data_IF_122776217347
#
_entry.id   IF_122776217347
#
_cell.length_a   1.000
_cell.length_b   1.000
_cell.length_c   1.000
_cell.angle_alpha   90.00
_cell.angle_beta   90.00
_cell.angle_gamma   90.00
#
_symmetry.space_group_name_H-M   'P 1'
#
loop_
_entity.id
_entity.type
_entity.pdbx_description
1 polymer ?
#
# COMPACT_ATOMS: atom_id res chain seq x y z
N UNK A 1 30.27 48.18 51.62
CA UNK A 1 30.59 47.94 50.37
C UNK A 1 30.32 46.34 50.19
N UNK A 2 29.53 46.06 49.45
CA UNK A 2 28.62 45.21 48.55
C UNK A 2 29.32 43.29 49.23
N UNK A 3 28.47 42.54 49.58
CA UNK A 3 28.54 41.26 48.87
C UNK A 3 27.45 40.55 49.95
N UNK A 4 26.16 40.08 49.21
CA UNK A 4 25.49 38.95 50.16
C UNK A 4 25.73 37.65 49.35
N UNK A 5 25.87 36.79 50.19
CA UNK A 5 26.01 35.44 50.02
C UNK A 5 24.54 34.89 49.03
N UNK A 6 24.53 34.05 47.99
CA UNK A 6 23.57 33.30 47.86
C UNK A 6 23.69 32.13 48.61
N UNK A 7 22.02 31.41 48.70
CA UNK A 7 21.84 30.15 49.14
C UNK A 7 21.33 29.64 47.46
N UNK A 8 22.16 28.76 46.77
CA UNK A 8 21.88 28.39 45.19
C UNK A 8 21.40 27.03 46.22
N UNK A 9 20.09 26.55 46.27
CA UNK A 9 19.40 25.41 46.42
C UNK A 9 17.94 26.12 46.63
N UNK A 10 17.35 25.55 45.86
CA UNK A 10 15.71 25.04 45.53
C UNK A 10 15.51 24.41 44.50
N UNK A 11 16.17 24.05 43.14
CA UNK A 11 15.42 23.00 41.90
C UNK A 11 14.52 22.20 42.72
N UNK A 12 13.24 22.37 42.45
CA UNK A 12 12.23 21.68 43.22
C UNK A 12 11.38 20.79 42.08
N UNK A 13 11.69 19.94 41.36
CA UNK A 13 11.21 19.30 40.11
C UNK A 13 9.17 19.90 39.70
N UNK A 14 9.25 20.62 38.52
CA UNK A 14 8.03 20.30 38.26
C UNK A 14 7.99 19.35 37.27
N UNK A 15 7.60 17.98 38.28
CA UNK A 15 7.11 17.11 37.33
C UNK A 15 5.69 16.79 37.42
N UNK A 16 5.34 17.46 35.99
CA UNK A 16 4.06 17.63 35.47
C UNK A 16 3.45 16.19 34.89
N UNK A 17 2.55 14.92 35.97
CA UNK A 17 1.95 13.76 35.64
C UNK A 17 1.05 14.45 34.78
N UNK A 18 1.52 14.13 33.58
CA UNK A 18 -0.09 14.11 32.75
C UNK A 18 -0.71 12.98 32.93
N UNK A 19 -1.84 12.63 33.85
CA UNK A 19 -2.57 12.03 33.84
C UNK A 19 -3.28 11.84 32.81
N UNK A 20 -3.59 10.88 31.89
CA UNK A 20 -4.41 10.58 30.89
C UNK A 20 -5.23 10.24 31.31
N UNK A 21 -6.91 10.94 31.70
CA UNK A 21 -8.22 10.65 32.08
C UNK A 21 -8.39 9.46 30.73
N UNK A 22 -7.86 7.75 30.78
CA UNK A 22 -8.99 7.14 30.00
C UNK A 22 -10.39 7.43 30.60
N UNK A 23 -11.55 7.82 30.71
CA UNK A 23 -12.63 7.92 30.58
C UNK A 23 -13.27 6.31 30.05
N UNK A 24 -12.67 5.08 30.92
CA UNK A 24 -13.70 4.26 31.07
C UNK A 24 -14.98 4.10 31.51
N UNK A 25 -15.81 4.20 30.79
CA UNK A 25 -17.30 4.36 31.05
C UNK A 25 -17.78 3.56 32.23
N UNK A 26 -18.19 4.55 33.47
CA UNK A 26 -18.63 3.89 34.71
C UNK A 26 -19.88 2.88 34.39
N UNK A 27 -19.83 1.25 34.19
CA UNK A 27 -20.90 0.55 34.48
C UNK A 27 -21.64 1.11 35.53
N UNK A 28 -23.29 1.16 35.12
CA UNK A 28 -23.94 1.25 36.64
C UNK A 28 -24.07 0.21 37.51
N UNK A 29 -23.91 0.47 38.60
CA UNK A 29 -23.86 -0.96 39.49
C UNK A 29 -25.21 -1.26 39.37
N UNK A 30 -25.41 -2.58 38.99
CA UNK A 30 -26.74 -3.64 39.46
C UNK A 30 -27.48 -4.43 38.34
N UNK A 31 -26.64 -4.14 36.86
CA UNK A 31 -27.08 -5.15 35.62
C UNK A 31 -25.66 -5.59 34.94
N UNK A 32 -24.96 -6.34 35.10
CA UNK A 32 -24.29 -7.23 34.50
C UNK A 32 -25.15 -7.49 33.39
N UNK A 33 -24.85 -6.69 32.06
CA UNK A 33 -24.70 -7.59 30.94
C UNK A 33 -24.43 -8.86 30.70
N UNK A 34 -25.48 -9.83 30.58
CA UNK A 34 -25.16 -11.63 30.40
C UNK A 34 -25.24 -11.97 28.79
N UNK A 35 -25.96 -10.87 27.83
CA UNK A 35 -25.94 -11.48 26.53
C UNK A 35 -25.96 -10.25 25.90
N UNK A 36 -24.95 -9.97 24.60
CA UNK A 36 -24.57 -9.19 23.75
C UNK A 36 -25.30 -9.50 22.67
N UNK A 37 -25.86 -8.48 21.65
CA UNK A 37 -26.40 -8.96 20.58
C UNK A 37 -26.19 -7.88 19.48
N UNK A 38 -25.31 -8.67 18.43
CA UNK A 38 -24.77 -7.40 17.39
C UNK A 38 -25.85 -7.55 16.11
N UNK A 39 -26.44 -6.80 15.44
CA UNK A 39 -27.42 -6.34 14.51
C UNK A 39 -26.17 -5.38 13.57
N UNK A 40 -25.59 -5.62 11.89
CA UNK A 40 -25.68 -5.20 11.29
C UNK A 40 -26.43 -4.44 10.63
N UNK A 41 -26.26 -2.85 10.72
CA UNK A 41 -26.75 -1.91 10.78
C UNK A 41 -26.70 -1.38 8.67
N UNK A 42 -25.30 -1.45 8.65
CA UNK A 42 -24.38 -0.82 7.48
C UNK A 42 -23.02 -1.61 7.10
N UNK A 43 -22.96 -1.73 5.58
CA UNK A 43 -21.94 -2.15 5.28
C UNK A 43 -21.48 -1.86 4.00
N UNK A 44 -20.16 -1.22 3.90
CA UNK A 44 -19.68 -0.63 2.58
C UNK A 44 -18.37 -0.89 2.61
N UNK A 45 -17.60 -0.76 1.50
CA UNK A 45 -16.25 -1.02 1.22
C UNK A 45 -15.72 0.41 0.95
N UNK A 46 -14.64 1.15 0.82
CA UNK A 46 -13.62 2.20 0.80
C UNK A 46 -12.48 1.68 0.04
N UNK A 47 -12.32 2.33 -1.34
CA UNK A 47 -10.91 2.62 -2.17
C UNK A 47 -10.29 3.46 -1.37
N UNK A 48 -8.76 3.80 -1.13
CA UNK A 48 -8.21 4.56 -1.06
C UNK A 48 -7.01 4.24 -1.91
N UNK A 49 -6.69 5.05 -3.07
CA UNK A 49 -5.76 5.14 -4.11
C UNK A 49 -5.09 6.68 -4.01
N UNK A 50 -5.23 7.26 -2.94
CA UNK A 50 -4.40 8.43 -2.49
C UNK A 50 -5.64 9.61 -3.28
N UNK A 51 -5.07 10.87 -2.92
CA UNK A 51 -6.20 12.31 -3.17
C UNK A 51 -5.89 12.45 -5.10
N UNK A 52 -4.51 12.09 -5.76
CA UNK A 52 -4.58 12.32 -7.03
C UNK A 52 -4.51 10.82 -7.56
N UNK A 53 -5.97 10.95 -8.45
CA UNK A 53 -6.44 9.73 -9.23
C UNK A 53 -6.06 9.72 -10.87
N UNK A 54 -4.52 10.00 -10.74
CA UNK A 54 -3.76 10.20 -11.77
C UNK A 54 -2.41 9.46 -11.31
N UNK A 55 -2.76 8.24 -12.42
CA UNK A 55 -0.90 7.50 -12.62
C UNK A 55 0.26 8.34 -13.08
N UNK A 56 0.73 8.68 -12.26
CA UNK A 56 2.06 9.29 -13.04
C UNK A 56 3.80 8.61 -12.87
N UNK A 57 3.45 6.95 -12.46
CA UNK A 57 4.23 6.00 -12.21
C UNK A 57 3.50 4.60 -12.06
N UNK A 58 4.33 3.31 -12.65
CA UNK A 58 4.07 2.17 -13.08
C UNK A 58 3.09 1.99 -11.78
N UNK A 59 3.67 2.06 -10.59
CA UNK A 59 3.26 1.60 -9.65
C UNK A 59 2.43 2.91 -8.71
N UNK A 60 1.53 1.57 -7.40
CA UNK A 60 0.85 2.94 -6.76
C UNK A 60 0.27 1.52 -5.32
N UNK A 61 0.48 2.42 -4.42
CA UNK A 61 0.10 1.69 -3.46
C UNK A 61 -1.54 2.14 -3.17
N UNK A 62 -2.57 0.97 -3.28
CA UNK A 62 -4.13 1.51 -2.94
C UNK A 62 -4.68 0.49 -1.74
N UNK A 63 -5.13 1.41 -0.80
CA UNK A 63 -5.75 0.54 0.63
C UNK A 63 -7.62 0.49 0.17
N UNK A 64 -7.67 -1.03 0.42
CA UNK A 64 -8.91 -0.88 0.58
C UNK A 64 -9.57 -1.75 2.54
N UNK A 65 -10.24 -0.42 2.67
CA UNK A 65 -11.08 -0.94 3.83
C UNK A 65 -12.81 -1.31 4.01
N UNK A 66 -12.82 -2.23 4.79
CA UNK A 66 -14.30 -2.72 4.57
C UNK A 66 -14.59 -1.78 5.93
N UNK A 67 -15.70 -1.14 6.00
CA UNK A 67 -16.96 -0.06 7.11
C UNK A 67 -17.99 -1.00 7.20
N UNK A 68 -17.66 -1.40 8.64
CA UNK A 68 -19.39 -1.72 9.42
C UNK A 68 -19.71 -1.42 10.31
N UNK A 69 -21.03 -1.00 10.37
CA UNK A 69 -21.73 -0.33 11.17
C UNK A 69 -22.88 -1.36 12.17
N UNK A 70 -22.78 -1.50 13.32
CA UNK A 70 -23.27 -2.92 14.21
C UNK A 70 -24.23 -1.66 15.23
N UNK A 71 -25.62 -2.17 15.20
CA UNK A 71 -26.25 -1.77 16.23
C UNK A 71 -26.14 -3.08 17.15
N UNK A 72 -25.61 -2.66 18.61
CA UNK A 72 -25.04 -3.60 19.57
C UNK A 72 -26.31 -3.38 21.05
N UNK A 73 -26.92 -4.28 21.18
CA UNK A 73 -28.25 -4.13 22.07
C UNK A 73 -27.46 -5.13 23.71
N UNK A 74 -27.42 -4.45 24.76
CA UNK A 74 -26.88 -5.67 25.57
C UNK A 74 -28.30 -5.89 26.98
N UNK A 75 -28.71 -6.94 27.06
CA UNK A 75 -29.66 -7.24 27.95
C UNK A 75 -29.19 -8.36 29.34
N UNK A 76 -29.88 -7.71 30.14
CA UNK A 76 -30.01 -8.16 31.68
C UNK A 76 -29.99 -9.85 31.65
N UNK A 77 -30.17 -10.28 32.82
CA UNK A 77 -30.39 -11.98 32.94
C UNK A 77 -32.05 -12.45 32.90
N UNK A 78 -32.76 -11.34 32.59
CA UNK A 78 -33.99 -11.56 32.65
C UNK A 78 -34.63 -10.79 31.16
N UNK A 79 -33.23 -10.96 29.86
CA UNK A 79 -33.50 -10.88 28.55
C UNK A 79 -33.89 -9.09 28.15
N UNK A 80 -34.06 -8.13 29.21
CA UNK A 80 -34.74 -7.26 28.76
C UNK A 80 -33.45 -6.14 28.45
N UNK A 81 -33.62 -5.36 27.48
CA UNK A 81 -32.47 -4.65 27.07
C UNK A 81 -32.31 -3.47 27.77
N UNK A 82 -30.62 -3.39 28.34
CA UNK A 82 -30.59 -2.23 29.22
C UNK A 82 -29.52 -1.31 28.55
N UNK A 83 -28.97 -1.51 27.49
CA UNK A 83 -28.01 -0.46 26.96
C UNK A 83 -28.60 -1.09 24.76
N UNK A 84 -28.53 -0.19 24.32
CA UNK A 84 -28.57 -0.05 22.56
C UNK A 84 -27.43 1.24 22.51
N UNK A 85 -26.31 0.87 21.93
CA UNK A 85 -25.17 1.49 20.94
C UNK A 85 -25.20 1.58 20.00
N UNK A 86 -24.22 2.67 18.92
CA UNK A 86 -24.04 1.92 18.02
C UNK A 86 -22.46 1.64 18.05
N UNK A 87 -21.57 0.79 16.80
CA UNK A 87 -20.40 0.59 16.98
C UNK A 87 -20.18 0.25 15.34
N UNK A 88 -18.94 0.74 15.18
CA UNK A 88 -18.47 1.22 14.47
C UNK A 88 -16.87 0.50 14.26
N UNK A 89 -17.15 -0.60 12.90
CA UNK A 89 -15.87 -1.16 12.70
C UNK A 89 -15.20 -1.10 11.03
N UNK A 90 -13.71 -0.93 11.31
CA UNK A 90 -12.85 -0.66 10.09
C UNK A 90 -12.24 -1.78 10.17
N UNK A 91 -12.42 -2.64 8.84
CA UNK A 91 -11.73 -3.90 8.60
C UNK A 91 -10.49 -3.59 7.52
N UNK A 92 -9.46 -4.34 7.51
CA UNK A 92 -8.32 -4.42 6.20
C UNK A 92 -9.32 -5.12 5.37
N UNK A 93 -9.02 -5.22 3.93
CA UNK A 93 -9.47 -6.32 3.03
C UNK A 93 -8.22 -7.10 2.74
N UNK A 94 -8.14 -8.04 3.40
CA UNK A 94 -7.29 -8.80 4.45
C UNK A 94 -7.39 -10.19 3.31
N UNK A 95 -6.00 -10.16 2.69
CA UNK A 95 -5.60 -11.26 1.35
C UNK A 95 -7.46 -11.64 0.56
N UNK A 96 -7.74 -10.38 0.04
CA UNK A 96 -9.28 -10.30 -0.48
C UNK A 96 -8.77 -10.29 -2.21
N UNK A 97 -9.62 -10.05 -3.48
CA UNK A 97 -9.67 -10.23 -4.93
C UNK A 97 -9.86 -8.54 -4.75
N UNK A 98 -8.93 -7.99 -5.37
CA UNK A 98 -9.33 -6.62 -6.41
C UNK A 98 -9.69 -6.81 -7.49
N UNK A 99 -10.62 -6.50 -8.52
CA UNK A 99 -10.68 -6.76 -9.95
C UNK A 99 -10.01 -5.55 -10.35
N UNK A 100 -8.81 -5.81 -10.98
CA UNK A 100 -8.39 -4.21 -12.00
C UNK A 100 -9.22 -4.77 -13.49
N UNK A 101 -10.11 -3.49 -14.02
CA UNK A 101 -10.42 -3.71 -15.16
C UNK A 101 -9.48 -2.66 -16.43
N UNK A 102 -8.95 -3.51 -17.24
CA UNK A 102 -8.07 -2.31 -18.26
C UNK A 102 -8.49 -2.78 -19.83
N UNK A 103 -8.73 -1.64 -20.77
CA UNK A 103 -9.28 -2.23 -21.96
C UNK A 103 -10.68 -3.31 -22.02
N UNK A 104 -11.23 -3.51 -21.15
CA UNK A 104 -12.41 -4.58 -21.62
C UNK A 104 -11.66 -5.89 -20.63
N UNK A 105 -10.59 -6.09 -20.77
CA UNK A 105 -9.72 -7.07 -19.64
C UNK A 105 -10.23 -6.60 -18.24
N UNK A 106 -10.04 -8.43 -17.85
CA UNK A 106 -10.36 -8.29 -16.28
C UNK A 106 -9.02 -8.85 -15.47
N UNK A 107 -8.63 -8.49 -14.19
CA UNK A 107 -6.97 -9.21 -13.52
C UNK A 107 -7.74 -8.85 -12.29
N UNK A 108 -7.35 -10.37 -11.57
CA UNK A 108 -7.27 -10.34 -10.58
C UNK A 108 -6.15 -10.34 -9.81
N UNK A 109 -6.26 -9.37 -8.75
CA UNK A 109 -5.13 -8.88 -7.73
C UNK A 109 -5.41 -9.32 -6.44
N UNK A 110 -4.45 -9.37 -5.67
CA UNK A 110 -4.70 -9.37 -3.75
C UNK A 110 -3.99 -8.35 -3.32
N UNK A 111 -5.09 -7.77 -2.00
CA UNK A 111 -4.50 -7.60 -1.04
C UNK A 111 -3.66 -8.14 0.02
N UNK A 112 -2.52 -7.62 0.47
CA UNK A 112 -1.92 -7.75 1.93
C UNK A 112 -2.51 -8.05 3.11
N UNK A 113 -2.04 -8.32 4.07
CA UNK A 113 -2.89 -7.95 5.26
C UNK A 113 -3.27 -6.87 6.04
N UNK A 114 -2.72 -6.07 5.47
CA UNK A 114 -3.30 -4.79 5.50
C UNK A 114 -4.01 -4.29 4.93
N UNK A 115 -4.53 -4.56 3.86
CA UNK A 115 -5.62 -4.62 3.03
C UNK A 115 -5.35 -3.78 2.09
N UNK A 116 -3.70 -3.68 1.84
CA UNK A 116 -3.21 -2.50 0.96
C UNK A 116 -2.53 -3.42 -0.07
N UNK A 117 -3.33 -2.94 -1.36
CA UNK A 117 -2.46 -3.55 -3.10
C UNK A 117 -1.60 -3.00 -3.30
N UNK A 118 -0.96 -3.43 -3.48
CA UNK A 118 0.70 -2.77 -4.29
C UNK A 118 0.27 -3.16 -6.42
N UNK A 119 -0.27 -1.84 -6.71
CA UNK A 119 -0.72 -2.35 -8.34
C UNK A 119 1.13 -1.71 -8.40
N UNK A 120 0.74 -2.97 -9.69
CA UNK A 120 2.59 -2.58 -10.63
C UNK A 120 2.07 -2.91 -12.30
N UNK A 121 1.83 -1.91 -13.18
CA UNK A 121 1.49 -1.70 -14.19
C UNK A 121 2.53 -2.42 -15.13
N UNK A 122 3.68 -2.76 -14.61
CA UNK A 122 4.94 -3.66 -15.19
C UNK A 122 4.62 -4.71 -14.74
N UNK A 123 3.67 -5.83 -14.04
CA UNK A 123 3.33 -6.80 -13.78
C UNK A 123 3.14 -7.62 -14.70
N UNK A 124 4.17 -8.99 -15.22
CA UNK A 124 3.96 -9.45 -16.19
C UNK A 124 2.33 -9.77 -16.95
N UNK A 125 0.96 -9.96 -16.02
CA UNK A 125 -0.13 -10.18 -16.43
C UNK A 125 -0.44 -9.28 -17.30
N UNK A 126 -0.11 -7.92 -16.93
CA UNK A 126 -0.14 -6.10 -17.80
C UNK A 126 0.72 -6.64 -19.36
N UNK A 127 1.40 -7.25 -19.60
CA UNK A 127 2.24 -6.79 -20.65
C UNK A 127 1.55 -6.95 -21.75
N UNK A 128 0.00 -7.69 -22.24
CA UNK A 128 -0.62 -7.67 -23.04
C UNK A 128 -1.28 -6.74 -23.34
N UNK A 129 -1.07 -5.61 -22.79
CA UNK A 129 -2.30 -4.75 -22.69
C UNK A 129 -1.56 -3.17 -23.53
N UNK A 130 -2.44 -2.51 -24.60
CA UNK A 130 -1.80 -1.62 -25.08
C UNK A 130 -1.82 0.07 -24.13
N UNK A 131 -0.44 -0.53 -24.15
CA UNK A 131 -0.16 1.12 -23.29
C UNK A 131 -0.30 2.20 -24.21
N UNK A 132 -0.28 2.17 -25.13
CA UNK A 132 -0.81 3.65 -26.40
C UNK A 132 -2.08 3.98 -25.49
N UNK A 133 -3.14 3.48 -25.46
CA UNK A 133 -4.39 3.78 -25.60
C UNK A 133 -5.11 3.30 -24.07
N UNK A 134 -4.30 3.16 -23.36
CA UNK A 134 -4.63 2.65 -21.67
C UNK A 134 -4.78 3.83 -21.12
N UNK A 135 -5.84 4.37 -21.08
CA UNK A 135 -5.87 6.51 -20.39
C UNK A 135 -7.00 5.87 -18.94
N UNK A 136 -7.38 4.90 -18.33
CA UNK A 136 -7.81 4.14 -17.36
C UNK A 136 -7.94 3.08 -16.94
N UNK A 137 -7.44 2.78 -15.36
CA UNK A 137 -7.57 0.99 -14.89
C UNK A 137 -8.95 1.65 -14.15
N UNK A 138 -9.65 0.56 -13.41
CA UNK A 138 -10.52 0.43 -13.02
C UNK A 138 -10.68 -0.33 -11.95
N UNK A 139 -10.42 0.03 -10.80
CA UNK A 139 -10.40 -1.04 -9.59
C UNK A 139 -11.97 -1.17 -8.87
N UNK A 140 -12.07 -2.68 -9.17
CA UNK A 140 -13.66 -3.44 -8.09
C UNK A 140 -13.13 -4.21 -7.15
N UNK A 141 -13.81 -3.71 -5.56
CA UNK A 141 -13.85 -4.50 -4.71
C UNK A 141 -15.11 -5.07 -4.55
N UNK A 142 -15.44 -6.27 -3.67
CA UNK A 142 -16.39 -6.80 -4.09
C UNK A 142 -17.12 -7.55 -2.47
N UNK A 143 -17.61 -7.31 -1.20
CA UNK A 143 -17.69 -8.29 -0.40
C UNK A 143 -19.51 -9.28 -0.58
N UNK A 144 -19.76 -8.48 -1.57
CA UNK A 144 -20.93 -9.48 -1.70
C UNK A 144 -22.04 -8.53 -3.15
N UNK A 145 -23.08 -9.35 -3.71
CA UNK A 145 -23.73 -8.88 -4.72
C UNK A 145 -24.19 -7.35 -4.74
N UNK A 146 -24.63 -6.74 -3.35
CA UNK A 146 -24.67 -5.58 -3.26
C UNK A 146 -24.07 -4.54 -2.39
N UNK A 147 -22.44 -5.07 -2.20
CA UNK A 147 -21.78 -4.40 -1.16
C UNK A 147 -20.34 -4.25 -2.30
N UNK A 148 -20.26 -3.31 -2.79
CA UNK A 148 -19.25 -2.83 -4.34
C UNK A 148 -18.96 -1.72 -4.02
N UNK A 149 -17.74 -1.67 -4.04
CA UNK A 149 -16.51 0.25 -4.23
C UNK A 149 -16.26 -0.08 -5.65
N UNK A 150 -15.76 0.62 -6.43
CA UNK A 150 -15.42 0.89 -7.44
C UNK A 150 -14.35 2.29 -7.60
N UNK A 151 -13.04 2.51 -7.82
CA UNK A 151 -12.04 3.71 -7.87
C UNK A 151 -11.68 3.70 -9.60
N UNK A 152 -11.53 4.36 -10.62
CA UNK A 152 -10.90 5.11 -11.27
C UNK A 152 -9.76 5.81 -11.18
N UNK A 153 -8.78 5.30 -12.06
CA UNK A 153 -7.35 5.99 -11.61
C UNK A 153 -7.19 6.10 -13.47
N UNK A 154 -6.97 7.70 -13.92
CA UNK A 154 -6.15 8.15 -14.90
C UNK A 154 -4.71 7.49 -15.17
N UNK A 155 -4.36 7.31 -16.18
CA UNK A 155 -2.81 7.06 -16.64
C UNK A 155 -2.79 8.03 -17.59
N UNK A 156 -1.54 8.74 -17.02
CA UNK A 156 -0.68 10.04 -17.58
C UNK A 156 -0.57 9.66 -18.93
N UNK A 157 -0.34 10.51 -20.22
CA UNK A 157 -0.12 10.49 -20.93
C UNK A 157 2.06 9.80 -21.46
N UNK A 158 2.62 10.76 -20.36
CA UNK A 158 3.96 10.51 -19.84
C UNK A 158 4.11 9.06 -18.99
N UNK A 159 3.17 8.49 -18.35
CA UNK A 159 3.30 7.36 -17.96
C UNK A 159 2.87 6.13 -18.76
N UNK A 160 2.38 6.01 -19.64
CA UNK A 160 1.95 5.82 -21.32
C UNK A 160 3.22 5.38 -21.99
N UNK A 161 3.66 6.51 -22.36
CA UNK A 161 5.36 6.56 -22.83
C UNK A 161 6.34 5.53 -22.18
N UNK A 162 6.07 6.29 -21.08
CA UNK A 162 7.53 5.42 -20.25
C UNK A 162 7.09 3.89 -20.35
N UNK A 163 5.73 3.20 -19.83
CA UNK A 163 5.02 1.93 -20.18
C UNK A 163 5.46 1.30 -21.12
N UNK A 164 5.18 1.62 -22.57
CA UNK A 164 5.56 1.06 -23.85
C UNK A 164 6.88 1.07 -23.80
N UNK A 165 7.97 1.85 -23.42
CA UNK A 165 9.54 1.43 -23.53
C UNK A 165 10.43 0.14 -22.40
N UNK A 166 9.54 0.85 -21.49
CA UNK A 166 9.89 -0.25 -20.03
C UNK A 166 9.81 -1.72 -20.18
N UNK A 167 8.26 -2.11 -20.81
CA UNK A 167 8.15 -3.81 -20.63
C UNK A 167 9.13 -4.29 -21.71
N UNK A 168 9.94 -4.11 -22.91
CA UNK A 168 11.07 -4.90 -23.45
C UNK A 168 12.10 -4.82 -22.32
N UNK A 169 12.45 -3.79 -21.98
CA UNK A 169 13.15 -3.32 -21.20
C UNK A 169 13.39 -3.99 -19.76
N UNK A 170 12.02 -4.24 -19.34
CA UNK A 170 11.62 -5.48 -18.07
C UNK A 170 11.65 -7.02 -18.63
N UNK A 171 10.83 -7.68 -20.01
CA UNK A 171 10.48 -8.38 -19.80
C UNK A 171 11.04 -9.11 -21.19
N UNK A 172 12.08 -8.65 -21.80
CA UNK A 172 12.67 -9.26 -23.37
C UNK A 172 14.09 -10.09 -22.54
N UNK A 173 14.20 -11.40 -23.06
CA UNK A 173 15.09 -12.30 -22.58
C UNK A 173 16.37 -11.89 -22.57
N UNK A 174 17.34 -12.14 -21.31
CA UNK A 174 18.54 -11.92 -20.58
C UNK A 174 19.94 -12.63 -21.11
N UNK A 175 19.26 -14.10 -21.83
CA UNK A 175 19.95 -15.21 -22.11
C UNK A 175 20.99 -14.86 -23.53
N UNK A 176 19.91 -14.03 -24.47
CA UNK A 176 20.31 -13.63 -26.13
C UNK A 176 20.95 -12.51 -25.92
N UNK A 177 21.33 -11.52 -24.99
CA UNK A 177 22.35 -10.04 -24.90
C UNK A 177 23.19 -10.59 -24.23
N UNK A 178 24.07 -9.55 -24.46
CA UNK A 178 25.67 -8.81 -23.91
C UNK A 178 25.71 -8.35 -22.64
N UNK A 179 26.70 -8.23 -22.34
CA UNK A 179 26.76 -7.15 -20.53
C UNK A 179 26.12 -5.76 -21.27
N UNK A 180 27.17 -4.93 -22.22
CA UNK A 180 26.70 -4.48 -23.10
C UNK A 180 25.36 -3.74 -22.76
N UNK A 181 24.27 -4.50 -23.55
CA UNK A 181 22.56 -4.43 -23.48
C UNK A 181 22.41 -4.66 -22.06
N UNK A 182 22.60 -5.77 -21.03
CA UNK A 182 22.01 -5.58 -19.48
C UNK A 182 22.27 -4.22 -19.26
N UNK A 183 22.99 -3.54 -19.01
CA UNK A 183 23.81 -2.11 -18.71
C UNK A 183 23.02 -0.80 -19.24
N UNK A 184 22.63 -1.05 -20.46
CA UNK A 184 21.76 -0.13 -21.19
C UNK A 184 20.38 -0.13 -20.53
N UNK A 185 19.81 -1.30 -20.24
CA UNK A 185 18.88 -1.54 -19.68
C UNK A 185 18.80 -1.32 -18.59
N UNK A 186 19.62 -1.47 -17.67
CA UNK A 186 18.97 -0.93 -16.37
C UNK A 186 19.60 0.53 -16.08
N UNK A 187 20.54 1.29 -17.55
CA UNK A 187 20.42 2.43 -17.39
C UNK A 187 18.63 3.56 -17.75
N UNK A 188 18.48 2.43 -18.76
CA UNK A 188 17.57 2.98 -19.44
C UNK A 188 16.34 3.34 -18.60
N UNK A 189 15.94 2.04 -17.80
CA UNK A 189 14.98 1.98 -16.61
C UNK A 189 15.13 3.35 -15.88
N UNK A 190 16.31 3.59 -15.04
CA UNK A 190 17.09 4.71 -14.07
C UNK A 190 16.36 6.49 -14.68
N UNK A 191 16.75 6.46 -16.42
CA UNK A 191 16.68 7.46 -17.06
C UNK A 191 14.39 7.55 -17.29
N UNK A 192 14.34 6.59 -16.96
CA UNK A 192 12.90 6.74 -17.25
C UNK A 192 11.82 6.86 -15.96
N UNK A 193 12.64 7.08 -14.72
CA UNK A 193 12.17 6.91 -13.51
C UNK A 193 12.08 6.05 -12.67
N UNK A 194 12.20 4.74 -13.52
CA UNK A 194 11.91 3.20 -13.09
C UNK A 194 12.95 2.64 -11.70
N UNK A 195 12.64 3.10 -10.68
CA UNK A 195 14.43 3.24 -10.19
C UNK A 195 13.95 1.75 -9.68
N UNK A 196 13.15 1.48 -8.84
CA UNK A 196 12.73 0.04 -8.47
C UNK A 196 13.22 -1.41 -9.61
N UNK A 197 12.61 -1.04 -10.58
CA UNK A 197 12.24 -1.67 -11.87
C UNK A 197 13.65 -1.92 -12.07
N UNK A 198 14.69 -0.83 -12.39
CA UNK A 198 16.13 -0.53 -12.47
C UNK A 198 16.81 -1.77 -11.43
N UNK A 199 16.38 -1.42 -10.50
CA UNK A 199 16.75 -2.08 -8.89
C UNK A 199 16.93 -3.51 -8.96
N UNK A 200 15.61 -4.00 -8.98
CA UNK A 200 15.24 -5.24 -9.53
C UNK A 200 15.87 -6.44 -10.77
N UNK A 201 15.93 -5.61 -12.00
CA UNK A 201 17.25 -6.19 -13.01
C UNK A 201 18.14 -6.45 -12.17
N UNK A 202 18.80 -5.47 -11.99
CA UNK A 202 20.32 -5.20 -11.48
C UNK A 202 20.72 -6.32 -10.68
N UNK A 203 19.69 -6.71 -9.42
CA UNK A 203 19.78 -7.37 -8.82
C UNK A 203 19.57 -9.04 -9.37
N UNK A 204 18.62 -9.07 -10.17
CA UNK A 204 18.54 -10.42 -11.31
C UNK A 204 19.96 -10.98 -11.66
N UNK A 205 20.21 -9.49 -12.55
CA UNK A 205 21.46 -9.72 -13.32
C UNK A 205 22.46 -10.09 -12.53
N UNK A 206 23.07 -9.23 -11.11
CA UNK A 206 23.93 -10.30 -10.62
C UNK A 206 23.81 -11.52 -9.81
N UNK A 207 23.03 -11.87 -9.70
CA UNK A 207 21.83 -13.08 -8.99
C UNK A 207 22.31 -14.41 -10.30
N UNK A 208 22.03 -13.79 -11.58
CA UNK A 208 22.64 -14.86 -13.00
C UNK A 208 23.50 -14.62 -12.93
N UNK A 209 25.10 -13.82 -13.20
CA UNK A 209 26.30 -13.92 -13.16
C UNK A 209 27.29 -14.66 -11.90
N UNK A 210 26.12 -14.92 -10.73
CA UNK A 210 27.19 -15.47 -9.72
C UNK A 210 27.78 -16.94 -10.02
N UNK A 211 27.60 -17.70 -10.84
CA UNK A 211 27.98 -18.73 -11.12
C UNK A 211 29.48 -18.11 -11.96
N UNK A 212 29.43 -17.30 -13.02
CA UNK A 212 30.66 -16.84 -13.88
C UNK A 212 31.10 -15.71 -13.11
N UNK A 213 32.60 -15.49 -12.52
CA UNK A 213 33.24 -14.66 -11.73
C UNK A 213 33.75 -13.63 -13.10
N UNK A 214 34.13 -14.05 -14.08
CA UNK A 214 34.98 -13.39 -15.20
C UNK A 214 33.44 -12.59 -15.54
N UNK A 215 32.48 -12.79 -16.31
CA UNK A 215 31.02 -12.29 -16.21
C UNK A 215 30.65 -11.15 -15.34
N UNK A 216 30.79 -11.87 -14.41
CA UNK A 216 30.57 -10.83 -13.10
C UNK A 216 31.16 -9.96 -12.57
N UNK A 217 32.71 -9.59 -12.95
CA UNK A 217 33.45 -8.70 -12.56
C UNK A 217 33.20 -7.51 -14.06
N UNK A 218 32.78 -8.50 -15.45
CA UNK A 218 33.26 -7.56 -16.31
C UNK A 218 31.27 -6.49 -16.19
N UNK A 219 30.66 -7.31 -15.99
CA UNK A 219 28.58 -6.45 -15.44
C UNK A 219 29.26 -5.31 -14.44
N UNK A 220 29.57 -5.83 -13.64
CA UNK A 220 30.06 -4.71 -12.45
C UNK A 220 30.35 -3.87 -12.67
N UNK A 221 32.06 -3.77 -13.44
CA UNK A 221 33.03 -3.30 -13.95
C UNK A 221 32.51 -2.04 -15.34
N UNK A 222 31.35 -2.59 -15.65
CA UNK A 222 30.76 -1.84 -16.83
C UNK A 222 29.62 -0.71 -16.16
N UNK A 223 29.32 -1.69 -15.58
CA UNK A 223 28.34 -0.52 -14.64
C UNK A 223 28.80 0.74 -14.06
N UNK A 224 29.86 0.48 -13.19
CA UNK A 224 30.12 1.15 -12.35
C UNK A 224 30.38 2.28 -13.52
N UNK A 225 32.04 2.35 -14.56
CA UNK A 225 32.31 3.05 -15.46
C UNK A 225 31.62 3.81 -16.38
N UNK A 226 30.39 3.42 -16.33
CA UNK A 226 29.53 4.12 -17.47
C UNK A 226 28.22 4.81 -16.34
N UNK A 227 28.42 5.25 -14.99
CA UNK A 227 27.77 6.01 -14.09
C UNK A 227 28.46 6.98 -14.11
N UNK A 228 29.83 7.00 -14.35
CA UNK A 228 30.65 8.31 -14.09
C UNK A 228 30.31 8.85 -16.38
N UNK A 229 30.44 10.16 -15.91
CA UNK A 229 30.52 10.91 -17.37
C UNK A 229 32.02 11.60 -17.92
#
# INVERSE_FOLDING_TARGET
>A
MRQPLLPWLLWLCAGITLTACSSQPQQPPGAVAVRVERTLVSHNLRIDAGEQLVLTSPQRNVRVTEQQLHQVTEFDAEDRPVNTHESYQALPWDAQPVTLIAEGKRFSLLTDHDGVLRLNLLDEQFIELDFESLRVVQLVVRASPSVVAEQNLLVSRELRAVLQEAVALVHDSLEESDVEQWVYRVRRLNELGLNEESTQLENMLILLTVGDPELQAEFTHTLEHSERP
#
